data_IF_479700634753
#
_entry.id   IF_479700634753
#
_cell.length_a   1.000
_cell.length_b   1.000
_cell.length_c   1.000
_cell.angle_alpha   90.00
_cell.angle_beta   90.00
_cell.angle_gamma   90.00
#
_symmetry.space_group_name_H-M   'P 1'
#
loop_
_entity.id
_entity.type
_entity.pdbx_description
1 polymer ?
#
# COMPACT_ATOMS: atom_id res chain seq x y z
N UNK A 1 -0.36 -28.11 4.74
CA UNK A 1 0.38 -27.72 4.00
C UNK A 1 0.62 -25.90 4.71
N UNK A 2 1.77 -25.72 4.41
CA UNK A 2 2.35 -24.67 5.25
C UNK A 2 1.47 -23.31 4.13
N UNK A 3 0.94 -22.69 3.69
CA UNK A 3 0.89 -21.08 3.66
C UNK A 3 1.64 -19.83 3.52
N UNK A 4 1.71 -19.44 2.58
CA UNK A 4 2.50 -18.18 2.38
C UNK A 4 2.13 -17.04 2.25
N UNK A 5 2.32 -16.33 3.19
CA UNK A 5 1.67 -14.70 3.22
C UNK A 5 2.55 -13.52 2.37
N UNK A 6 2.43 -12.98 0.94
CA UNK A 6 3.08 -12.00 0.88
C UNK A 6 2.16 -10.86 1.15
N UNK A 7 3.27 -10.19 1.79
CA UNK A 7 2.54 -8.61 2.27
C UNK A 7 3.13 -7.61 1.94
N UNK A 8 2.83 -6.32 1.10
CA UNK A 8 3.21 -5.23 0.33
C UNK A 8 2.66 -4.43 1.47
N UNK A 9 3.65 -3.57 2.55
CA UNK A 9 3.41 -2.97 3.69
C UNK A 9 3.85 -1.74 3.15
N UNK A 10 3.27 -0.46 2.40
CA UNK A 10 3.37 1.10 2.38
C UNK A 10 3.17 1.91 3.49
N UNK A 11 4.37 2.86 3.53
CA UNK A 11 4.29 3.77 4.60
C UNK A 11 5.55 4.87 4.74
N UNK A 12 3.71 6.25 4.50
CA UNK A 12 4.65 7.47 3.83
C UNK A 12 4.75 8.55 4.84
N UNK A 13 5.83 9.40 5.44
CA UNK A 13 5.95 10.66 6.31
C UNK A 13 6.43 11.36 5.50
N UNK A 14 7.24 11.03 4.40
CA UNK A 14 8.68 12.44 3.76
C UNK A 14 7.99 12.81 2.63
N UNK A 15 6.29 13.38 2.95
CA UNK A 15 6.18 13.40 1.43
C UNK A 15 6.63 14.84 0.89
N UNK A 16 6.93 14.85 -0.66
CA UNK A 16 7.53 16.30 -0.71
C UNK A 16 6.79 17.16 -1.15
N UNK A 17 6.51 18.78 -1.18
CA UNK A 17 5.78 19.28 -1.84
C UNK A 17 5.24 19.00 -3.08
N UNK A 18 3.81 19.47 -3.14
CA UNK A 18 2.86 20.34 -2.41
C UNK A 18 2.47 19.42 -1.21
N UNK A 19 2.67 18.26 -0.88
CA UNK A 19 2.29 17.35 0.45
C UNK A 19 2.81 17.44 1.20
N UNK A 20 1.45 17.80 2.03
CA UNK A 20 2.25 18.08 3.85
C UNK A 20 2.75 16.84 4.35
N UNK A 21 4.15 16.30 4.81
CA UNK A 21 4.70 15.45 5.81
C UNK A 21 3.70 15.13 7.06
N UNK A 22 4.17 13.29 7.19
CA UNK A 22 3.60 12.96 8.21
C UNK A 22 4.86 12.70 9.10
N UNK A 23 4.56 11.80 10.21
CA UNK A 23 5.73 11.57 11.08
C UNK A 23 5.13 10.20 11.87
N UNK A 24 4.57 9.28 11.64
CA UNK A 24 3.95 7.79 12.06
C UNK A 24 3.66 6.86 10.97
N UNK A 25 3.52 7.04 9.87
CA UNK A 25 3.45 6.18 9.38
C UNK A 25 4.23 5.14 8.83
N UNK A 26 5.68 5.40 8.75
CA UNK A 26 6.35 4.27 8.63
C UNK A 26 6.38 3.16 9.74
N UNK A 27 6.28 4.54 11.03
CA UNK A 27 6.26 3.18 12.27
C UNK A 27 5.16 1.97 11.94
N UNK A 28 3.79 2.79 12.01
CA UNK A 28 3.05 1.55 11.52
C UNK A 28 3.22 0.51 10.78
N UNK A 29 3.98 1.16 9.64
CA UNK A 29 4.22 -0.42 8.74
C UNK A 29 5.54 -1.35 9.40
N UNK A 30 6.69 -0.61 10.15
CA UNK A 30 7.35 -1.37 10.68
C UNK A 30 7.10 -2.51 12.09
N UNK A 31 5.98 -1.74 12.61
CA UNK A 31 5.08 -2.12 13.73
C UNK A 31 4.29 -3.44 13.13
N UNK A 32 3.43 -3.55 12.07
CA UNK A 32 2.65 -3.97 11.29
C UNK A 32 3.77 -5.11 10.98
N UNK A 33 4.54 -4.83 10.05
CA UNK A 33 5.82 -5.71 9.61
C UNK A 33 6.45 -6.96 10.91
N UNK A 34 6.87 -6.17 12.57
CA UNK A 34 7.23 -7.01 13.27
C UNK A 34 6.46 -8.24 13.62
N UNK A 35 4.86 -7.92 13.73
CA UNK A 35 4.03 -8.29 14.51
C UNK A 35 2.95 -9.41 13.56
N UNK A 36 3.57 -9.63 12.19
CA UNK A 36 2.96 -9.96 11.14
C UNK A 36 4.58 -11.34 10.98
N UNK A 37 5.35 -11.20 11.12
CA UNK A 37 6.69 -11.86 11.38
C UNK A 37 6.42 -12.23 12.23
N UNK A 38 6.05 -12.13 13.87
CA UNK A 38 6.31 -13.11 15.12
C UNK A 38 5.41 -14.08 14.75
N UNK A 39 3.72 -13.03 13.93
CA UNK A 39 2.65 -14.48 14.28
C UNK A 39 2.41 -15.13 13.33
N UNK A 40 2.85 -14.88 11.72
CA UNK A 40 3.05 -16.06 10.70
C UNK A 40 4.11 -17.21 10.81
N UNK A 41 5.17 -16.48 10.81
CA UNK A 41 6.31 -17.80 11.23
C UNK A 41 6.21 -18.22 12.85
N UNK A 42 5.51 -17.88 13.74
CA UNK A 42 5.31 -18.55 14.87
C UNK A 42 3.96 -19.53 14.72
N UNK A 43 3.14 -19.72 13.60
CA UNK A 43 1.99 -20.26 13.45
C UNK A 43 2.47 -21.32 12.56
N UNK A 44 4.03 -21.40 11.95
CA UNK A 44 4.77 -22.26 11.10
C UNK A 44 4.38 -21.94 9.24
N UNK A 45 3.75 -20.87 9.13
CA UNK A 45 3.64 -20.30 8.09
C UNK A 45 4.71 -19.84 7.35
N UNK A 46 5.03 -19.64 6.20
CA UNK A 46 5.89 -18.41 5.08
C UNK A 46 5.43 -16.91 5.43
N UNK A 47 6.07 -16.34 5.70
CA UNK A 47 5.75 -14.79 5.16
C UNK A 47 7.22 -14.07 4.23
N UNK A 48 6.30 -13.46 3.66
CA UNK A 48 7.30 -12.78 2.33
C UNK A 48 6.53 -11.08 2.51
N UNK A 49 7.96 -10.68 3.23
CA UNK A 49 7.14 -8.84 3.33
C UNK A 49 7.78 -8.58 2.50
N UNK A 50 7.12 -6.96 1.69
CA UNK A 50 7.71 -6.61 0.35
C UNK A 50 7.80 -4.81 0.95
N UNK A 51 8.24 -4.23 1.54
CA UNK A 51 8.43 -2.98 2.26
C UNK A 51 8.22 -1.39 1.67
N UNK A 52 7.43 -1.00 1.10
CA UNK A 52 7.95 0.43 0.69
C UNK A 52 7.46 1.90 1.33
N UNK A 53 8.73 2.26 1.67
CA UNK A 53 8.41 3.34 2.98
C UNK A 53 9.26 4.75 1.85
N UNK A 54 8.39 5.74 2.15
CA UNK A 54 8.81 7.03 2.14
C UNK A 54 9.74 7.05 0.57
N UNK A 55 10.46 7.38 -0.64
CA UNK A 55 10.94 7.73 -1.49
C UNK A 55 10.88 6.52 -2.30
N UNK A 56 9.88 4.76 -1.60
CA UNK A 56 10.48 3.93 -1.99
C UNK A 56 9.40 3.69 -2.91
N UNK A 57 8.03 4.33 -1.99
CA UNK A 57 6.58 4.13 -2.59
C UNK A 57 5.95 5.32 -3.17
N UNK A 58 6.37 5.27 -4.11
CA UNK A 58 6.30 5.66 -5.66
C UNK A 58 4.70 5.30 -6.22
N UNK A 59 3.99 5.61 -6.58
CA UNK A 59 2.96 5.01 -7.44
C UNK A 59 3.40 3.76 -8.43
N UNK A 60 4.41 3.21 -9.23
CA UNK A 60 4.85 2.55 -9.83
C UNK A 60 5.48 1.96 -8.44
N UNK A 61 6.09 1.82 -7.61
CA UNK A 61 6.60 0.85 -6.74
C UNK A 61 5.67 -0.09 -6.20
N UNK A 62 4.36 1.20 -5.73
CA UNK A 62 2.83 0.03 -5.35
C UNK A 62 2.60 -0.50 -6.49
N UNK A 63 2.53 0.14 -7.57
CA UNK A 63 2.22 -0.80 -8.42
C UNK A 63 2.47 -1.77 -9.21
N UNK A 64 3.75 -2.11 -9.27
CA UNK A 64 4.85 -3.21 -8.99
C UNK A 64 4.74 -4.32 -7.65
N UNK A 65 4.51 -3.71 -6.90
CA UNK A 65 3.96 -4.20 -5.58
C UNK A 65 2.75 -5.36 -6.12
N UNK A 66 2.08 -4.91 -5.95
CA UNK A 66 0.77 -5.35 -6.40
C UNK A 66 1.17 -6.82 -7.74
N UNK A 67 1.27 -6.15 -8.78
CA UNK A 67 1.39 -7.21 -10.04
C UNK A 67 2.59 -7.99 -9.79
N UNK A 68 3.85 -7.73 -9.07
CA UNK A 68 4.94 -8.64 -8.74
C UNK A 68 5.50 -9.72 -7.66
N UNK A 69 4.71 -8.74 -6.89
CA UNK A 69 4.54 -9.41 -5.34
C UNK A 69 3.78 -9.94 -4.94
N UNK A 70 2.27 -9.42 -5.05
CA UNK A 70 1.19 -9.68 -4.23
C UNK A 70 0.29 -11.12 -5.03
N UNK A 71 0.71 -11.00 -6.68
CA UNK A 71 0.15 -11.59 -7.56
C UNK A 71 0.81 -12.68 -7.53
N UNK A 72 2.47 -13.08 -6.78
CA UNK A 72 2.84 -14.35 -6.67
C UNK A 72 1.97 -15.58 -5.39
N UNK A 73 0.84 -14.80 -4.80
CA UNK A 73 0.09 -15.74 -4.21
C UNK A 73 -1.12 -16.65 -5.08
N UNK A 74 -0.66 -18.15 -4.30
CA UNK A 74 -1.64 -19.05 -5.02
C UNK A 74 -3.36 -19.44 -4.24
N UNK A 75 -3.61 -20.06 -4.55
CA UNK A 75 -5.23 -20.12 -4.03
C UNK A 75 -5.21 -20.89 -2.55
N UNK A 76 -4.25 -21.02 -1.93
CA UNK A 76 -3.52 -21.36 -0.51
C UNK A 76 -2.80 -20.49 -0.04
N UNK A 77 -2.76 -19.35 -0.64
CA UNK A 77 -1.94 -17.81 -0.19
C UNK A 77 -2.40 -17.27 0.43
N UNK A 78 -1.92 -16.14 1.59
CA UNK A 78 -2.67 -14.91 1.50
C UNK A 78 -1.74 -13.67 0.79
N UNK A 79 -1.98 -12.61 0.14
CA UNK A 79 -1.68 -11.71 -0.49
C UNK A 79 -2.63 -10.36 0.38
N UNK A 80 -1.67 -9.36 1.40
CA UNK A 80 -1.97 -8.80 2.35
C UNK A 80 -1.45 -7.66 1.84
N UNK A 81 -2.17 -6.33 1.66
CA UNK A 81 -1.98 -4.93 1.52
C UNK A 81 -2.39 -3.90 2.68
N UNK A 82 -1.34 -3.63 3.17
CA UNK A 82 -1.69 -2.32 4.07
C UNK A 82 -0.61 -0.86 3.66
N UNK A 83 -1.47 -0.34 3.89
CA UNK A 83 -1.36 1.19 3.65
C UNK A 83 -1.30 2.12 4.38
N UNK A 84 -0.27 3.23 5.06
CA UNK A 84 0.05 4.18 5.99
C UNK A 84 0.06 5.42 5.55
N UNK A 85 -0.77 6.43 5.21
CA UNK A 85 -0.13 8.01 4.29
C UNK A 85 -1.44 8.55 4.51
N UNK A 86 -1.47 9.30 3.08
CA UNK A 86 -2.17 10.15 3.05
C UNK A 86 -3.47 9.47 1.94
N UNK A 87 -4.55 10.00 2.20
CA UNK A 87 -5.58 10.09 1.03
C UNK A 87 -6.07 11.23 0.67
N UNK A 88 -6.76 10.68 -0.79
CA UNK A 88 -7.46 12.25 -1.50
C UNK A 88 -8.18 11.63 -2.26
N UNK A 89 -8.85 12.22 -2.85
CA UNK A 89 -10.55 12.34 -3.80
C UNK A 89 -10.15 12.77 -5.20
N UNK A 90 -10.69 12.27 -6.10
CA UNK A 90 -10.88 12.91 -7.33
C UNK A 90 -11.96 12.77 -7.78
N UNK A 91 -12.51 13.69 -8.95
CA UNK A 91 -13.39 13.67 -9.76
C UNK A 91 -14.33 12.32 -10.47
N UNK A 92 -15.17 11.52 -9.88
CA UNK A 92 -15.35 10.47 -10.56
C UNK A 92 -16.33 10.54 -12.01
N UNK A 93 -15.35 9.64 -13.09
CA UNK A 93 -16.10 9.71 -14.42
C UNK A 93 -17.75 9.69 -14.35
N UNK A 94 -18.43 9.97 -15.29
CA UNK A 94 -19.61 9.81 -15.41
C UNK A 94 -20.22 8.11 -14.98
N UNK A 95 -19.69 7.58 -15.90
CA UNK A 95 -19.87 6.13 -16.36
C UNK A 95 -20.04 5.39 -14.23
N UNK A 96 -19.07 5.97 -13.52
CA UNK A 96 -19.25 5.20 -12.18
C UNK A 96 -20.04 6.54 -11.27
N UNK A 97 -20.90 7.29 -11.13
CA UNK A 97 -22.19 7.94 -11.04
C UNK A 97 -22.98 6.94 -9.78
N UNK A 98 -23.19 6.12 -10.87
CA UNK A 98 -24.45 5.17 -9.84
C UNK A 98 -23.77 4.49 -8.98
N UNK A 99 -22.03 4.25 -8.82
CA UNK A 99 -21.73 3.63 -7.81
C UNK A 99 -20.89 4.50 -6.85
N UNK A 100 -20.82 5.55 -7.62
CA UNK A 100 -19.95 7.07 -6.31
C UNK A 100 -21.24 7.79 -6.53
N UNK A 101 -22.37 8.09 -5.37
CA UNK A 101 -23.16 9.25 -5.44
C UNK A 101 -22.80 10.72 -5.02
N UNK A 102 -21.48 10.87 -4.46
CA UNK A 102 -20.88 12.17 -4.39
C UNK A 102 -20.11 12.45 -5.58
N UNK A 103 -20.27 11.30 -6.36
CA UNK A 103 -18.85 11.51 -7.75
C UNK A 103 -17.72 12.00 -7.67
N UNK A 104 -17.39 10.83 -6.46
CA UNK A 104 -15.51 11.24 -6.41
C UNK A 104 -15.13 9.91 -6.05
N UNK A 105 -13.83 9.09 -6.34
CA UNK A 105 -13.00 7.91 -6.64
C UNK A 105 -11.93 8.47 -5.02
N UNK A 106 -12.16 7.45 -4.46
CA UNK A 106 -11.12 7.94 -2.86
C UNK A 106 -10.05 7.37 -3.64
N UNK A 107 -8.52 7.69 -3.26
CA UNK A 107 -7.33 7.89 -3.61
C UNK A 107 -6.23 7.90 -2.74
N UNK A 108 -5.20 6.71 -2.95
CA UNK A 108 -3.79 6.78 -2.23
C UNK A 108 -3.22 8.16 -2.68
N UNK A 109 -2.49 8.45 -1.96
CA UNK A 109 -1.36 9.47 -2.34
C UNK A 109 -0.04 8.76 -2.18
N UNK A 110 0.71 8.48 -3.16
CA UNK A 110 1.53 7.64 -3.34
C UNK A 110 3.11 9.11 -3.30
N UNK A 111 4.01 8.39 -3.27
CA UNK A 111 5.39 9.79 -2.37
C UNK A 111 5.79 10.68 -3.34
N UNK A 112 5.39 10.22 -4.94
CA UNK A 112 5.53 11.18 -6.43
C UNK A 112 3.96 11.39 -6.44
N UNK A 113 2.89 11.26 -5.73
CA UNK A 113 2.04 11.69 -6.13
C UNK A 113 1.83 13.44 -6.45
N UNK A 114 1.06 14.02 -7.02
CA UNK A 114 1.16 15.87 -7.38
C UNK A 114 2.70 15.86 -7.64
N UNK A 115 3.52 15.20 -7.97
CA UNK A 115 4.77 15.83 -8.66
C UNK A 115 4.65 16.51 -10.37
N UNK A 116 5.46 17.04 -10.05
CA UNK A 116 5.19 18.03 -11.83
C UNK A 116 5.67 16.73 -12.69
N UNK A 117 4.65 16.68 -13.70
CA UNK A 117 4.51 15.54 -14.62
C UNK A 117 4.54 13.67 -14.25
N UNK A 118 3.76 14.02 -12.78
CA UNK A 118 2.94 12.75 -12.39
C UNK A 118 1.49 13.02 -11.65
N UNK A 119 0.77 11.78 -11.41
CA UNK A 119 -0.72 11.74 -11.60
C UNK A 119 -0.63 12.36 -10.29
#
# INVERSE_FOLDING_TARGET
MTRTVYALLVGIDDYPAPVNPLKGCVNDIERMHTLLQERIVGDGDEYKPLLLTNGAATRQGVIDGFHNHLAQAGEHDVALFCYSGHGSQQKSPPEFWDLEPDRRDETLVCYDSRSTGSW
#
